data_IF_173985759451
#
_entry.id   IF_173985759451
#
_cell.length_a   1.000
_cell.length_b   1.000
_cell.length_c   1.000
_cell.angle_alpha   90.00
_cell.angle_beta   90.00
_cell.angle_gamma   90.00
#
_symmetry.space_group_name_H-M   'P 1'
#
loop_
_entity.id
_entity.type
_entity.pdbx_description
1 polymer ?
#
# COMPACT_ATOMS: atom_id res chain seq x y z
N UNK A 1 13.23 -19.17 7.27
CA UNK A 1 13.23 -19.15 5.66
C UNK A 1 11.87 -17.66 5.22
N UNK A 2 11.66 -17.14 6.35
CA UNK A 2 11.12 -16.17 5.91
C UNK A 2 11.01 -14.66 5.48
N UNK A 3 12.12 -14.72 5.92
CA UNK A 3 13.30 -13.36 5.30
C UNK A 3 13.33 -13.38 3.63
N UNK A 4 13.88 -14.39 3.17
CA UNK A 4 13.46 -14.43 1.45
C UNK A 4 12.21 -14.36 0.97
N UNK A 5 11.08 -14.65 1.30
CA UNK A 5 9.83 -14.66 0.49
C UNK A 5 9.33 -12.83 1.16
N UNK A 6 9.44 -12.64 1.84
CA UNK A 6 9.60 -11.34 2.01
C UNK A 6 10.28 -10.07 1.44
N UNK A 7 11.60 -10.05 1.16
CA UNK A 7 12.44 -9.54 -0.05
C UNK A 7 11.55 -9.60 -1.09
N UNK A 8 10.98 -10.35 -1.40
CA UNK A 8 10.09 -11.00 -2.91
C UNK A 8 9.10 -10.30 -2.97
N UNK A 9 8.26 -10.25 -1.86
CA UNK A 9 6.87 -9.52 -2.03
C UNK A 9 7.27 -8.00 -1.67
N UNK A 10 8.01 -7.44 -1.26
CA UNK A 10 8.80 -5.98 -1.09
C UNK A 10 9.61 -5.76 -2.92
N UNK A 11 9.56 -6.42 -3.21
CA UNK A 11 10.66 -6.00 -4.71
C UNK A 11 9.29 -6.28 -5.93
N UNK A 12 8.40 -7.27 -5.72
CA UNK A 12 7.10 -7.47 -6.57
C UNK A 12 6.17 -6.25 -6.02
N UNK A 13 5.95 -5.78 -5.23
CA UNK A 13 5.15 -4.25 -4.73
C UNK A 13 6.13 -3.47 -5.38
N UNK A 14 7.02 -3.20 -5.30
CA UNK A 14 7.55 -1.63 -5.52
C UNK A 14 7.99 -1.78 -7.50
N UNK A 15 7.69 -3.12 -7.67
CA UNK A 15 7.85 -3.28 -9.56
C UNK A 15 6.49 -2.82 -9.42
N UNK A 16 5.29 -3.28 -9.36
CA UNK A 16 4.17 -2.81 -9.85
C UNK A 16 3.78 -1.49 -9.39
N UNK A 17 4.36 -0.83 -8.10
CA UNK A 17 4.52 1.07 -7.89
C UNK A 17 4.69 1.16 -9.48
N UNK A 18 6.18 0.72 -9.42
CA UNK A 18 7.07 1.68 -11.33
C UNK A 18 6.43 1.52 -12.11
N UNK A 19 5.56 0.07 -11.72
CA UNK A 19 4.87 -0.15 -13.40
C UNK A 19 3.81 0.83 -13.57
N UNK A 20 3.17 1.03 -12.57
CA UNK A 20 2.00 1.95 -12.03
C UNK A 20 2.05 3.83 -12.37
N UNK A 21 3.83 3.79 -12.00
CA UNK A 21 3.73 4.90 -12.28
C UNK A 21 4.40 5.33 -13.73
N UNK A 22 4.66 4.35 -14.76
CA UNK A 22 5.18 4.62 -15.87
C UNK A 22 3.57 5.03 -16.76
N UNK A 23 2.30 5.04 -16.28
CA UNK A 23 1.18 5.30 -17.10
C UNK A 23 1.19 7.07 -16.50
N UNK A 24 1.51 8.06 -17.67
CA UNK A 24 0.68 9.20 -17.59
C UNK A 24 -0.38 9.85 -17.17
N UNK A 25 -1.30 9.55 -16.92
CA UNK A 25 -2.03 9.58 -15.96
C UNK A 25 -1.95 9.48 -14.58
N UNK A 26 -1.41 8.39 -13.97
CA UNK A 26 -0.96 8.46 -12.58
C UNK A 26 -0.06 9.57 -12.40
N UNK A 27 1.11 9.50 -13.23
CA UNK A 27 2.40 10.35 -13.60
C UNK A 27 1.92 11.51 -13.47
N UNK A 28 0.98 12.20 -13.78
CA UNK A 28 0.47 13.57 -13.88
C UNK A 28 -0.36 14.06 -13.02
N UNK A 29 -0.83 12.99 -12.06
CA UNK A 29 -1.90 13.10 -10.87
C UNK A 29 -0.84 13.21 -9.71
N UNK A 30 -1.09 14.36 -9.36
CA UNK A 30 -0.14 14.61 -7.73
C UNK A 30 -0.54 14.11 -6.64
N UNK A 31 -1.45 13.38 -6.86
CA UNK A 31 -2.18 12.86 -5.38
C UNK A 31 -1.74 10.90 -6.08
N UNK A 32 -1.44 10.34 -6.87
CA UNK A 32 -1.60 9.27 -6.87
C UNK A 32 0.35 8.97 -7.16
N UNK A 33 0.82 10.41 -7.77
CA UNK A 33 2.26 10.46 -7.74
C UNK A 33 2.97 10.77 -6.04
N UNK A 34 2.11 11.12 -5.72
CA UNK A 34 2.57 11.01 -3.72
C UNK A 34 2.23 9.42 -3.31
N UNK A 35 1.56 9.17 -3.63
CA UNK A 35 0.63 7.57 -3.22
C UNK A 35 2.16 6.61 -2.96
N UNK A 36 2.39 7.14 -4.61
CA UNK A 36 3.64 5.84 -5.11
C UNK A 36 5.08 5.95 -4.36
N UNK A 37 5.17 7.48 -5.05
CA UNK A 37 6.93 7.61 -4.50
C UNK A 37 6.85 7.69 -2.87
N UNK A 38 5.86 7.66 -2.01
CA UNK A 38 6.17 7.73 -0.85
C UNK A 38 6.14 6.28 -0.27
N UNK A 39 5.24 5.53 -0.85
CA UNK A 39 5.17 3.99 -0.05
C UNK A 39 6.25 3.17 -0.66
N UNK A 40 7.10 3.69 -2.33
CA UNK A 40 8.10 3.23 -2.73
C UNK A 40 9.14 3.34 -1.55
N UNK A 41 9.49 4.30 -1.69
CA UNK A 41 10.95 4.71 -0.74
C UNK A 41 10.79 4.33 0.64
N UNK A 42 9.04 4.05 1.17
CA UNK A 42 8.95 3.12 2.17
C UNK A 42 10.00 1.19 2.37
N UNK A 43 9.41 1.03 0.85
CA UNK A 43 9.54 -0.50 1.00
C UNK A 43 11.28 -0.03 0.89
N UNK A 44 11.75 0.28 0.51
CA UNK A 44 13.22 1.00 -0.01
C UNK A 44 14.21 0.75 1.66
N UNK A 45 13.49 1.37 2.61
CA UNK A 45 13.64 2.01 3.53
C UNK A 45 14.37 0.71 4.64
N UNK A 46 13.34 -0.36 4.79
CA UNK A 46 13.79 -0.83 5.80
C UNK A 46 12.69 -2.49 4.91
N UNK A 47 13.74 -3.54 4.92
CA UNK A 47 12.99 -5.12 3.89
C UNK A 47 12.11 -5.97 5.51
N UNK A 48 11.67 -5.28 6.53
CA UNK A 48 10.85 -5.94 7.81
C UNK A 48 9.65 -6.25 6.89
N UNK A 49 9.49 -7.20 8.15
CA UNK A 49 7.53 -7.76 7.52
C UNK A 49 7.24 -6.81 8.15
N UNK A 50 7.46 -6.04 9.39
CA UNK A 50 6.21 -4.90 10.06
C UNK A 50 6.22 -3.88 8.81
N UNK A 51 7.66 -3.62 8.23
CA UNK A 51 7.82 -2.04 7.17
C UNK A 51 6.52 -2.56 5.83
N UNK A 52 6.66 -3.68 5.71
CA UNK A 52 6.11 -4.32 4.23
C UNK A 52 4.18 -3.81 4.71
N UNK A 53 3.83 -4.86 5.93
CA UNK A 53 2.42 -4.81 6.62
C UNK A 53 2.12 -3.11 6.34
N UNK A 54 2.96 -2.34 7.24
CA UNK A 54 2.68 -1.17 7.19
C UNK A 54 2.63 -0.47 5.79
N UNK A 55 3.45 -0.82 4.64
CA UNK A 55 3.60 0.04 3.22
C UNK A 55 1.83 -0.38 2.60
N UNK A 56 1.51 -2.11 2.72
CA UNK A 56 0.31 -2.45 2.46
C UNK A 56 -1.07 -1.90 2.88
N UNK A 57 -1.03 -1.32 3.81
CA UNK A 57 -1.93 -0.91 5.05
C UNK A 57 -1.78 0.94 4.37
N UNK A 58 -0.79 1.45 4.36
CA UNK A 58 -1.13 2.95 4.10
C UNK A 58 -1.52 2.99 2.72
N UNK A 59 -0.72 1.69 1.65
CA UNK A 59 -1.62 2.03 0.43
C UNK A 59 -2.95 1.57 0.38
N UNK A 60 -3.86 0.70 0.72
CA UNK A 60 -4.77 0.10 0.99
C UNK A 60 -5.55 0.89 1.30
N UNK A 61 -5.43 1.79 2.38
CA UNK A 61 -6.14 3.34 2.73
C UNK A 61 -6.35 4.16 1.85
N UNK A 62 -4.79 4.88 1.16
CA UNK A 62 -4.73 5.63 0.37
C UNK A 62 -5.91 5.57 -1.33
N UNK A 63 -5.74 4.53 -1.47
CA UNK A 63 -6.16 4.50 -2.55
C UNK A 63 -8.45 4.24 -2.99
N UNK A 64 -8.22 3.04 -1.63
CA UNK A 64 -9.73 3.22 -1.01
C UNK A 64 -10.03 5.18 -0.72
N UNK A 65 -9.23 5.97 0.08
CA UNK A 65 -9.86 7.22 0.22
C UNK A 65 -10.21 7.79 -1.39
N UNK A 66 -9.02 7.73 -1.89
CA UNK A 66 -8.69 8.16 -3.31
C UNK A 66 -10.64 7.72 -4.17
N UNK A 67 -10.62 6.39 -3.92
CA UNK A 67 -11.68 6.38 -4.32
C UNK A 67 -13.20 6.31 -4.16
N UNK A 68 -13.49 6.64 -2.83
CA UNK A 68 -14.56 7.15 -2.17
C UNK A 68 -14.72 8.93 -2.55
N UNK A 69 -13.56 9.36 -3.02
CA UNK A 69 -13.22 11.07 -3.26
C UNK A 69 -13.80 10.92 -4.50
N UNK A 70 -13.52 10.61 -5.67
CA UNK A 70 -13.49 10.81 -6.78
C UNK A 70 -14.40 9.59 -7.98
N UNK A 71 -14.62 8.13 -6.86
CA UNK A 71 -15.31 7.23 -7.33
C UNK A 71 -14.69 6.52 -9.14
N UNK A 72 -13.50 6.94 -9.30
CA UNK A 72 -12.40 6.51 -10.44
C UNK A 72 -11.17 5.68 -10.13
N UNK A 73 -10.76 5.20 -10.70
CA UNK A 73 -9.82 4.79 -10.16
C UNK A 73 -9.09 3.90 -11.64
N UNK A 74 -7.32 4.45 -11.81
CA UNK A 74 -7.20 3.86 -12.95
C UNK A 74 -6.64 2.51 -12.93
N UNK A 75 -6.94 1.30 -14.03
CA UNK A 75 -6.93 0.19 -13.85
C UNK A 75 -5.26 -0.51 -13.19
N UNK A 76 -4.37 0.29 -13.55
CA UNK A 76 -3.19 0.55 -13.08
C UNK A 76 -2.83 0.27 -11.60
N UNK A 77 -3.81 1.45 -11.01
CA UNK A 77 -3.58 1.54 -9.21
C UNK A 77 -4.28 0.29 -8.87
N UNK A 78 -5.83 -0.28 -9.52
CA UNK A 78 -6.51 -0.82 -9.20
C UNK A 78 -5.88 -2.44 -8.92
N UNK A 79 -4.79 -2.57 -10.19
CA UNK A 79 -4.12 -3.53 -9.89
C UNK A 79 -3.11 -3.93 -8.62
N UNK A 80 -2.54 -2.68 -8.31
CA UNK A 80 -1.69 -2.25 -6.92
C UNK A 80 -2.59 -2.63 -5.83
N UNK A 81 -3.56 -2.58 -5.76
CA UNK A 81 -5.03 -2.79 -4.82
C UNK A 81 -4.79 -4.55 -4.74
N UNK A 82 -5.59 -4.94 -5.86
CA UNK A 82 -5.68 -6.22 -5.34
C UNK A 82 -4.76 -7.32 -5.38
N UNK A 83 -3.17 -6.58 -5.72
CA UNK A 83 -2.10 -7.47 -5.54
C UNK A 83 -1.64 -7.50 -3.78
N UNK A 84 -1.99 -6.21 -3.11
CA UNK A 84 -1.93 -5.83 -1.73
C UNK A 84 -3.29 -6.99 -0.59
N UNK A 85 -3.96 -6.74 -1.55
CA UNK A 85 -5.41 -7.15 -0.83
C UNK A 85 -5.37 -8.39 0.17
N UNK A 86 -4.89 -9.59 -0.49
CA UNK A 86 -4.70 -10.71 -0.15
C UNK A 86 -3.87 -10.55 0.88
N UNK A 87 -2.57 -9.90 0.89
CA UNK A 87 -1.47 -10.17 2.16
C UNK A 87 -2.24 -8.56 3.89
N UNK A 88 -3.03 -7.98 3.43
CA UNK A 88 -3.92 -7.34 4.10
C UNK A 88 -4.66 -8.20 5.35
N UNK A 89 -5.86 -9.24 5.34
CA UNK A 89 -5.80 -10.09 6.34
C UNK A 89 -5.55 -11.10 6.87
N UNK A 90 -4.35 -11.35 6.52
CA UNK A 90 -3.32 -12.58 6.96
C UNK A 90 -2.89 -12.52 8.48
N UNK A 91 -2.71 -10.61 8.84
CA UNK A 91 -2.66 -10.26 9.89
C UNK A 91 -3.36 -9.18 10.68
N UNK A 92 -4.66 -9.23 10.84
CA UNK A 92 -5.67 -8.61 11.54
C UNK A 92 -5.01 -8.79 13.41
N UNK A 93 -4.56 -9.33 13.82
CA UNK A 93 -4.22 -9.25 14.99
C UNK A 93 -2.85 -8.45 15.53
N UNK A 94 -1.98 -8.45 14.42
CA UNK A 94 -0.70 -7.64 13.91
C UNK A 94 -1.24 -6.32 13.85
N UNK A 95 -2.01 -5.56 12.76
CA UNK A 95 -2.61 -4.91 12.39
C UNK A 95 -3.16 -3.87 13.82
N UNK A 96 -3.83 -4.83 14.26
CA UNK A 96 -4.74 -4.11 15.20
C UNK A 96 -3.70 -4.05 16.64
N UNK A 97 -2.68 -4.23 16.78
CA UNK A 97 -1.70 -4.10 17.40
C UNK A 97 -0.51 -2.53 16.95
N UNK A 98 -0.58 -2.33 15.56
CA UNK A 98 0.05 -1.43 15.29
C UNK A 98 -0.87 -0.32 15.17
N UNK A 99 -2.07 -0.50 15.06
CA UNK A 99 -3.19 0.60 15.74
C UNK A 99 -3.35 1.06 16.89
N UNK A 100 -3.27 -0.08 18.02
CA UNK A 100 -3.11 0.58 19.19
C UNK A 100 -1.86 1.04 20.05
N UNK A 101 -0.56 0.65 18.83
CA UNK A 101 1.01 1.51 19.39
C UNK A 101 0.82 2.69 18.72
N UNK A 102 0.25 3.20 18.20
CA UNK A 102 0.38 4.72 18.39
C UNK A 102 1.00 5.39 16.73
N UNK A 103 1.35 4.39 16.05
CA UNK A 103 2.57 4.38 15.12
C UNK A 103 1.38 4.87 13.97
N UNK A 104 0.43 4.65 14.07
CA UNK A 104 -0.45 4.55 12.82
C UNK A 104 -1.61 5.54 13.35
N UNK A 105 -2.02 6.84 13.75
CA UNK A 105 -2.48 7.01 14.69
C UNK A 105 -3.70 8.07 13.31
N UNK A 106 -3.63 7.97 12.15
CA UNK A 106 -4.03 7.97 10.82
C UNK A 106 -5.07 6.91 10.72
N UNK A 107 -5.00 6.20 10.99
CA UNK A 107 -5.22 4.93 10.31
C UNK A 107 -6.66 4.25 10.96
N UNK A 108 -7.43 4.50 11.74
CA UNK A 108 -8.75 4.61 13.11
C UNK A 108 -9.98 4.74 12.69
N UNK A 109 -10.08 5.13 11.21
CA UNK A 109 -11.56 5.60 10.98
C UNK A 109 -11.97 4.56 9.74
N UNK A 110 -11.20 3.75 8.82
CA UNK A 110 -12.08 3.27 7.63
C UNK A 110 -12.22 1.72 7.38
N UNK A 111 -12.81 1.20 7.21
CA UNK A 111 -12.62 -0.19 6.71
C UNK A 111 -12.20 -0.19 5.13
N UNK A 112 -11.73 -1.39 5.11
CA UNK A 112 -11.28 -1.52 3.55
C UNK A 112 -13.17 -1.61 3.07
N UNK A 113 -13.10 -0.68 1.66
CA UNK A 113 -14.06 -0.36 0.59
C UNK A 113 -13.81 0.02 -0.71
N UNK A 114 -13.24 -1.81 -0.76
CA UNK A 114 -13.00 -2.00 -2.01
C UNK A 114 -12.99 -3.16 -2.69
#
# INVERSE_FOLDING_TARGET
MEMTILTNKSDELFKSLSKAYSNTEIKSNPIFKKIIEENAAKLEADDSNENYLKVILRLSNAISQYYLEHHEMPPEMMTVYNQIKADVPEDKARIEQIRKNGQASSLAGMGLVL
#
